data_IF_073344658848
#
_entry.id   IF_073344658848
#
_cell.length_a   1.000
_cell.length_b   1.000
_cell.length_c   1.000
_cell.angle_alpha   90.00
_cell.angle_beta   90.00
_cell.angle_gamma   90.00
#
_symmetry.space_group_name_H-M   'P 1'
#
loop_
_entity.id
_entity.type
_entity.pdbx_description
1 polymer ?
#
# COMPACT_ATOMS: atom_id res chain seq x y z
N UNK A 1 20.51 18.87 50.27
CA UNK A 1 20.93 17.44 49.21
C UNK A 1 20.18 17.15 48.64
N UNK A 2 18.87 16.64 49.06
CA UNK A 2 17.94 16.21 48.49
C UNK A 2 17.53 16.81 46.98
N UNK A 3 17.06 18.16 47.23
CA UNK A 3 17.04 18.71 45.71
C UNK A 3 17.54 18.48 44.58
N UNK A 4 18.58 18.98 44.45
CA UNK A 4 19.73 18.14 43.61
C UNK A 4 19.84 16.89 43.14
N UNK A 5 19.41 15.79 43.47
CA UNK A 5 19.00 14.53 43.12
C UNK A 5 17.84 14.26 42.60
N UNK A 6 16.89 14.51 43.08
CA UNK A 6 15.55 15.01 41.91
C UNK A 6 15.64 15.39 41.15
N UNK A 7 16.61 16.64 40.90
CA UNK A 7 16.54 17.24 39.25
C UNK A 7 17.39 16.23 38.53
N UNK A 8 18.65 15.86 39.17
CA UNK A 8 19.51 14.72 38.50
C UNK A 8 18.35 13.71 37.81
N UNK A 9 17.20 12.95 38.86
CA UNK A 9 16.46 12.01 38.47
C UNK A 9 15.33 12.70 37.01
N UNK A 10 14.87 13.30 37.33
CA UNK A 10 14.01 14.18 36.51
C UNK A 10 14.59 14.75 35.25
N UNK A 11 15.99 14.77 35.29
CA UNK A 11 16.62 15.10 34.19
C UNK A 11 16.95 14.04 33.43
N UNK A 12 17.37 13.04 34.13
CA UNK A 12 17.72 11.63 33.56
C UNK A 12 16.29 10.71 33.00
N UNK A 13 14.91 11.23 33.56
CA UNK A 13 14.00 10.63 33.07
C UNK A 13 12.92 11.39 31.66
N UNK A 14 13.56 12.70 31.52
CA UNK A 14 13.77 13.43 30.64
C UNK A 14 14.54 12.97 29.21
N UNK A 15 15.92 12.62 29.63
CA UNK A 15 16.52 11.75 28.65
C UNK A 15 16.22 10.35 28.39
N UNK A 16 15.63 9.62 29.19
CA UNK A 16 15.69 8.38 28.89
C UNK A 16 14.25 8.18 27.57
N UNK A 17 13.43 9.62 27.60
CA UNK A 17 12.66 9.11 26.43
C UNK A 17 12.48 10.11 25.26
N UNK A 18 13.64 9.79 24.61
CA UNK A 18 14.36 10.61 23.55
C UNK A 18 15.02 9.81 22.28
N UNK A 19 14.84 8.36 23.10
CA UNK A 19 14.85 6.84 22.20
C UNK A 19 13.39 7.20 21.96
N UNK A 20 12.37 7.71 21.94
CA UNK A 20 11.12 7.27 21.48
C UNK A 20 11.68 6.39 19.64
N UNK A 21 10.94 5.27 20.09
CA UNK A 21 10.88 4.59 18.86
C UNK A 21 10.59 4.72 17.68
N UNK A 22 11.74 5.63 17.23
CA UNK A 22 11.74 5.63 16.01
C UNK A 22 11.32 5.03 15.20
N UNK A 23 10.16 4.84 14.80
CA UNK A 23 8.91 4.04 14.01
C UNK A 23 10.15 4.42 12.44
N UNK A 24 10.46 3.02 12.22
CA UNK A 24 11.34 3.13 10.78
C UNK A 24 10.59 3.97 9.83
N UNK A 25 10.83 4.92 8.88
CA UNK A 25 10.64 5.57 7.91
C UNK A 25 9.34 4.63 7.34
N UNK A 26 9.35 3.54 6.84
CA UNK A 26 8.59 2.81 5.87
C UNK A 26 7.17 2.54 6.77
N UNK A 27 7.72 1.95 7.88
CA UNK A 27 6.22 1.39 8.77
C UNK A 27 5.52 2.90 9.24
N UNK A 28 5.89 3.71 9.51
CA UNK A 28 5.49 5.12 9.44
C UNK A 28 4.64 5.03 7.96
N UNK A 29 5.04 4.93 7.17
CA UNK A 29 4.77 5.34 5.90
C UNK A 29 3.54 3.95 5.35
N UNK A 30 3.70 2.86 5.86
CA UNK A 30 2.27 1.94 5.42
C UNK A 30 1.66 1.79 7.03
N UNK A 31 1.68 2.58 7.81
CA UNK A 31 0.56 2.84 9.03
C UNK A 31 -0.05 3.89 7.87
N UNK A 32 0.23 5.10 7.96
CA UNK A 32 -0.42 6.33 7.09
C UNK A 32 -1.08 6.38 5.87
N UNK A 33 -0.78 5.25 4.49
CA UNK A 33 -1.36 5.20 3.92
C UNK A 33 -2.65 3.68 4.06
N UNK A 34 -2.78 3.39 5.56
CA UNK A 34 -3.58 1.85 6.01
C UNK A 34 -3.99 2.42 7.20
N UNK A 35 -4.18 4.03 7.14
CA UNK A 35 -4.82 4.91 8.12
C UNK A 35 -6.65 5.02 7.71
N UNK A 36 -7.63 5.07 9.26
CA UNK A 36 -8.81 5.25 9.25
C UNK A 36 -9.69 6.93 8.13
N UNK A 37 -9.08 7.24 7.20
CA UNK A 37 -9.10 8.27 6.69
C UNK A 37 -10.16 7.64 5.52
N UNK A 38 -10.89 8.71 5.04
CA UNK A 38 -12.50 8.00 3.59
C UNK A 38 -11.82 7.99 2.64
N UNK A 39 -10.00 8.76 2.44
CA UNK A 39 -9.62 8.46 1.05
C UNK A 39 -8.82 7.24 0.87
N UNK A 40 -8.32 7.21 -0.37
CA UNK A 40 -8.15 5.39 -0.34
C UNK A 40 -6.13 6.24 -0.64
N UNK A 41 -5.24 5.00 -0.81
CA UNK A 41 -3.80 5.29 -1.04
C UNK A 41 -3.56 6.29 -2.12
N UNK A 42 -2.83 7.50 -2.21
CA UNK A 42 -2.06 7.98 -3.46
C UNK A 42 -1.37 6.94 -4.42
N UNK A 43 -1.59 7.14 -5.47
CA UNK A 43 -0.58 5.89 -6.39
C UNK A 43 0.96 6.26 -6.21
N UNK A 44 1.33 7.56 -5.79
CA UNK A 44 3.08 8.09 -5.32
C UNK A 44 3.15 6.75 -4.28
N UNK A 45 2.47 7.05 -3.13
CA UNK A 45 2.39 6.46 -2.10
C UNK A 45 2.45 4.52 -2.22
N UNK A 46 1.52 4.29 -3.01
CA UNK A 46 1.48 2.86 -3.75
C UNK A 46 2.95 2.25 -3.84
N UNK A 47 3.13 3.24 -5.21
CA UNK A 47 4.42 2.82 -6.09
C UNK A 47 5.89 3.11 -5.35
N UNK A 48 5.82 3.64 -4.05
CA UNK A 48 7.02 4.05 -3.27
C UNK A 48 6.98 2.62 -2.15
N UNK A 49 5.70 1.99 -1.70
CA UNK A 49 5.84 1.01 -0.60
C UNK A 49 6.37 -0.18 -1.59
N UNK A 50 5.79 -0.59 -3.51
CA UNK A 50 6.16 -1.33 -4.03
C UNK A 50 7.65 -1.16 -4.06
N UNK A 51 8.44 -0.21 -4.68
CA UNK A 51 9.81 -0.13 -4.55
C UNK A 51 10.72 -0.57 -3.24
N UNK A 52 10.63 -0.41 -2.16
CA UNK A 52 10.28 -0.26 -0.83
C UNK A 52 10.74 -2.35 -0.41
N UNK A 53 9.37 -2.68 -0.98
CA UNK A 53 9.54 -4.54 -1.11
C UNK A 53 10.23 -5.15 -1.49
N UNK A 54 11.50 -4.21 -2.11
CA UNK A 54 12.92 -5.02 -2.57
C UNK A 54 13.98 -4.76 -2.05
N UNK A 55 13.74 -4.04 -0.74
CA UNK A 55 14.91 -4.09 0.14
C UNK A 55 14.24 -5.38 1.43
N UNK A 56 14.65 -6.27 2.00
CA UNK A 56 14.40 -7.27 2.88
C UNK A 56 14.38 -7.48 3.98
N UNK A 57 14.29 -6.07 5.00
CA UNK A 57 14.45 -5.77 6.28
C UNK A 57 12.97 -4.64 6.02
N UNK A 58 12.79 -3.37 4.73
CA UNK A 58 11.26 -2.76 4.87
C UNK A 58 10.39 -3.73 4.25
N UNK A 59 10.68 -4.87 3.38
CA UNK A 59 9.40 -5.68 3.30
C UNK A 59 9.04 -6.89 4.46
N UNK A 60 9.94 -7.11 5.28
CA UNK A 60 9.24 -7.57 6.71
C UNK A 60 8.80 -6.55 6.69
N UNK A 61 8.91 -5.52 7.52
CA UNK A 61 8.12 -4.32 7.86
C UNK A 61 6.97 -3.85 7.35
N UNK A 62 6.93 -3.71 6.12
CA UNK A 62 5.78 -3.86 5.80
C UNK A 62 4.64 -4.63 5.67
N UNK A 63 5.22 -5.91 4.84
CA UNK A 63 3.89 -7.05 5.64
C UNK A 63 3.65 -7.18 7.17
N UNK A 64 4.28 -6.85 7.82
CA UNK A 64 3.83 -7.19 9.88
C UNK A 64 3.04 -6.10 9.46
N UNK A 65 2.99 -4.90 9.50
CA UNK A 65 2.05 -4.14 9.35
C UNK A 65 0.49 -3.95 8.55
N UNK A 66 0.94 -4.60 7.04
CA UNK A 66 -0.08 -5.05 6.46
C UNK A 66 -0.71 -6.36 7.35
N UNK A 67 -0.30 -7.60 7.14
CA UNK A 67 -1.26 -8.40 7.92
C UNK A 67 -2.31 -8.14 9.48
N UNK A 68 -1.32 -7.02 9.92
CA UNK A 68 -1.72 -6.89 11.47
C UNK A 68 -3.21 -5.73 10.94
N UNK A 69 -2.71 -4.85 9.76
CA UNK A 69 -4.43 -4.48 9.59
C UNK A 69 -5.24 -5.04 8.58
N UNK A 70 -4.72 -6.57 8.14
CA UNK A 70 -5.70 -7.60 7.86
C UNK A 70 -6.55 -8.15 9.17
N UNK A 71 -6.31 -7.98 10.10
CA UNK A 71 -6.87 -8.85 11.27
C UNK A 71 -7.67 -7.63 12.08
N UNK A 72 -7.82 -6.85 11.77
CA UNK A 72 -8.29 -5.56 12.30
C UNK A 72 -10.25 -5.93 12.11
N UNK A 73 -10.78 -5.69 13.02
CA UNK A 73 -12.61 -6.06 12.62
C UNK A 73 -13.56 -4.59 12.88
N UNK A 74 -14.51 -5.10 12.43
CA UNK A 74 -16.04 -3.88 12.92
C UNK A 74 -15.54 -2.36 12.13
N UNK A 75 -15.75 -1.65 13.34
CA UNK A 75 -15.54 0.05 12.59
C UNK A 75 -14.35 0.33 11.94
N UNK A 76 -13.05 -0.61 12.25
CA UNK A 76 -11.74 -0.02 11.49
C UNK A 76 -11.53 -0.85 10.09
N UNK A 77 -12.66 -1.30 9.85
CA UNK A 77 -12.70 -1.78 8.30
C UNK A 77 -12.09 -1.31 7.17
N UNK A 78 -11.55 0.07 6.79
CA UNK A 78 -10.75 0.68 6.38
C UNK A 78 -9.80 0.13 6.52
N UNK A 79 -8.70 -0.07 7.68
CA UNK A 79 -7.72 -0.19 7.69
C UNK A 79 -7.39 -2.06 6.88
N UNK A 80 -8.56 -2.46 6.78
CA UNK A 80 -8.26 -3.91 6.29
C UNK A 80 -8.61 -3.72 4.89
N UNK A 81 -9.69 -2.52 4.17
CA UNK A 81 -10.12 -2.60 2.75
C UNK A 81 -8.60 -1.58 2.47
N UNK A 82 -7.78 -1.00 2.97
CA UNK A 82 -7.04 -0.27 2.17
C UNK A 82 -5.51 -1.48 2.36
N UNK A 83 -5.27 -2.27 3.63
CA UNK A 83 -4.03 -3.35 3.51
C UNK A 83 -4.49 -3.71 2.46
N UNK A 84 -5.45 -4.82 1.74
CA UNK A 84 -6.11 -5.65 0.95
C UNK A 84 -6.14 -5.02 -0.17
N UNK A 85 -5.73 -3.17 -0.72
CA UNK A 85 -5.59 -2.64 -1.40
C UNK A 85 -4.18 -2.29 -2.13
N UNK A 86 -3.32 -2.20 -0.64
CA UNK A 86 -1.90 -1.98 -0.70
C UNK A 86 -1.50 -3.75 -1.49
N UNK A 87 -1.91 -4.73 -0.85
CA UNK A 87 -1.58 -6.10 -1.22
C UNK A 87 -1.84 -6.52 -3.03
N UNK A 88 -2.76 -6.38 -3.16
CA UNK A 88 -3.39 -6.17 -4.74
C UNK A 88 -2.44 -5.54 -5.50
N UNK A 89 -1.89 -4.13 -5.09
CA UNK A 89 -1.06 -3.51 -5.86
C UNK A 89 0.27 -3.81 -6.13
N UNK A 90 0.77 -4.73 -4.73
CA UNK A 90 1.78 -5.01 -4.60
C UNK A 90 2.04 -6.08 -5.45
N UNK A 91 0.83 -7.13 -5.62
CA UNK A 91 1.35 -8.59 -6.41
C UNK A 91 1.84 -7.80 -8.00
N UNK A 92 1.33 -6.68 -8.78
CA UNK A 92 1.80 -6.33 -10.05
C UNK A 92 3.02 -5.41 -10.31
N UNK A 93 3.29 -4.89 -8.98
CA UNK A 93 4.04 -3.90 -8.68
C UNK A 93 5.48 -4.29 -8.04
N UNK A 94 5.70 -4.97 -6.70
CA UNK A 94 6.42 -5.37 -5.88
C UNK A 94 6.84 -6.41 -5.72
N UNK A 95 7.72 -6.66 -4.99
CA UNK A 95 9.07 -8.26 -5.02
C UNK A 95 8.00 -9.14 -5.05
N UNK A 96 8.95 -10.42 -6.08
CA UNK A 96 8.57 -11.66 -5.86
C UNK A 96 7.89 -12.45 -4.56
N UNK A 97 8.56 -11.98 -3.79
CA UNK A 97 8.45 -12.44 -2.23
C UNK A 97 6.81 -12.16 -1.96
N UNK A 98 6.35 -11.20 -1.89
CA UNK A 98 4.87 -10.42 -1.79
C UNK A 98 3.91 -11.50 -2.36
N UNK A 99 3.84 -12.09 -3.57
CA UNK A 99 3.35 -13.49 -4.17
C UNK A 99 3.07 -14.17 -3.55
N UNK A 100 4.49 -14.92 -3.23
CA UNK A 100 4.90 -15.67 -2.11
C UNK A 100 3.64 -16.00 -1.10
N UNK A 101 4.37 -14.74 -0.05
CA UNK A 101 3.78 -14.92 1.11
C UNK A 101 2.07 -14.63 0.87
N UNK A 102 1.37 -14.11 0.23
CA UNK A 102 0.22 -13.95 0.10
C UNK A 102 -0.67 -14.95 -0.93
N UNK A 103 0.53 -16.11 -1.48
CA UNK A 103 -0.24 -17.18 -1.97
C UNK A 103 -0.15 -17.92 -0.35
N UNK A 104 0.67 -17.90 0.40
CA UNK A 104 0.96 -18.83 1.30
C UNK A 104 0.06 -18.97 2.70
N UNK A 105 -0.29 -17.12 2.87
CA UNK A 105 -1.76 -17.11 3.38
C UNK A 105 -2.75 -16.61 3.06
N UNK A 106 -3.10 -16.97 1.93
CA UNK A 106 -4.63 -16.82 1.28
C UNK A 106 -5.71 -17.48 1.96
N UNK A 107 -5.36 -18.48 2.95
CA UNK A 107 -6.55 -18.97 3.47
C UNK A 107 -6.92 -17.62 4.44
N UNK A 108 -5.97 -16.93 5.51
CA UNK A 108 -6.39 -15.77 5.88
C UNK A 108 -6.97 -14.70 5.56
N UNK A 109 -6.57 -14.53 3.91
CA UNK A 109 -7.57 -13.33 3.44
C UNK A 109 -8.93 -13.61 3.37
N UNK A 110 -9.26 -15.03 2.67
CA UNK A 110 -10.20 -15.58 2.55
C UNK A 110 -11.11 -16.01 3.40
N UNK A 111 -10.64 -15.76 4.65
CA UNK A 111 -11.75 -15.54 5.77
C UNK A 111 -12.75 -14.29 6.26
N UNK A 112 -11.98 -13.13 5.08
CA UNK A 112 -12.79 -12.13 5.17
C UNK A 112 -13.76 -11.82 4.03
N UNK A 113 -13.74 -13.08 3.45
CA UNK A 113 -15.41 -12.94 2.55
C UNK A 113 -16.86 -13.08 3.42
N UNK A 114 -16.60 -12.79 4.73
CA UNK A 114 -17.70 -12.91 5.79
C UNK A 114 -17.78 -11.67 6.18
N UNK A 115 -16.42 -10.63 5.95
CA UNK A 115 -16.37 -9.43 7.00
C UNK A 115 -18.13 -8.68 7.40
N UNK A 116 -18.43 -8.84 8.55
CA UNK A 116 -19.10 -7.39 8.37
C UNK A 116 -19.40 -6.70 9.22
N UNK A 117 -19.84 -5.29 8.80
CA UNK A 117 -19.58 -4.04 9.16
C UNK A 117 -20.91 -2.72 8.68
N UNK A 118 -21.99 -2.56 9.10
CA UNK A 118 -22.70 -1.94 8.90
C UNK A 118 -22.44 -0.46 9.49
N UNK A 119 -21.80 0.68 8.39
CA UNK A 119 -22.13 1.89 9.55
C UNK A 119 -23.20 2.54 10.24
N UNK A 120 -23.49 3.79 10.92
CA UNK A 120 -24.13 4.63 11.21
C UNK A 120 -25.04 4.98 10.43
N UNK A 121 -24.63 5.22 8.99
CA UNK A 121 -25.86 5.28 8.08
C UNK A 121 -26.65 4.36 7.35
N UNK A 122 -26.33 3.33 8.17
CA UNK A 122 -26.63 1.71 7.31
C UNK A 122 -26.18 1.44 6.25
N UNK A 123 -25.08 1.51 6.12
CA UNK A 123 -24.65 1.57 4.92
C UNK A 123 -23.27 0.14 4.89
N UNK A 124 -23.54 -1.18 4.27
CA UNK A 124 -22.92 -2.10 4.58
C UNK A 124 -21.30 -1.86 3.76
N UNK A 125 -20.64 -1.43 5.07
CA UNK A 125 -19.04 -1.19 4.59
C UNK A 125 -18.35 -2.60 4.26
N UNK A 126 -18.78 -3.54 4.72
CA UNK A 126 -18.19 -5.08 4.88
C UNK A 126 -18.38 -5.28 3.32
N UNK A 127 -19.28 -5.57 3.00
CA UNK A 127 -19.47 -5.51 1.22
C UNK A 127 -17.97 -5.21 0.71
N UNK A 128 -17.74 -3.82 0.49
CA UNK A 128 -16.53 -3.26 0.05
C UNK A 128 -14.55 -4.54 0.57
N UNK A 129 -15.01 -4.79 1.78
CA UNK A 129 -14.30 -5.64 2.16
C UNK A 129 -13.97 -7.20 1.19
N UNK A 130 -15.60 -7.81 1.37
CA UNK A 130 -15.75 -8.77 1.25
C UNK A 130 -14.91 -8.98 -0.08
N UNK A 131 -15.97 -8.45 -1.54
CA UNK A 131 -15.25 -8.23 -2.90
C UNK A 131 -14.09 -8.09 -3.32
N UNK A 132 -13.07 -6.95 -2.05
CA UNK A 132 -11.44 -6.89 -2.28
C UNK A 132 -11.12 -8.38 -2.27
N UNK A 133 -11.33 -8.99 -0.84
CA UNK A 133 -10.83 -10.00 -0.44
C UNK A 133 -10.89 -11.15 -1.32
N UNK A 134 -11.98 -11.21 -1.82
CA UNK A 134 -12.10 -12.23 -3.20
C UNK A 134 -11.37 -11.90 -4.47
N UNK A 135 -11.43 -10.45 -4.27
CA UNK A 135 -10.78 -10.54 -5.94
C UNK A 135 -9.48 -10.79 -5.74
N UNK A 136 -8.85 -10.34 -4.78
CA UNK A 136 -6.97 -10.59 -3.94
C UNK A 136 -7.01 -12.23 -4.36
N UNK A 137 -7.63 -12.91 -3.66
CA UNK A 137 -7.70 -14.56 -3.64
C UNK A 137 -7.74 -14.70 -5.20
N UNK A 138 -8.64 -14.33 -5.77
CA UNK A 138 -8.65 -14.68 -7.28
C UNK A 138 -7.72 -14.33 -8.15
N UNK A 139 -7.07 -13.21 -7.93
CA UNK A 139 -5.61 -13.00 -8.26
C UNK A 139 -4.54 -13.68 -8.18
N UNK A 140 -4.18 -13.69 -7.06
CA UNK A 140 -2.84 -14.61 -6.14
C UNK A 140 -2.77 -16.04 -6.85
N UNK A 141 -4.36 -16.80 -7.16
CA UNK A 141 -4.62 -18.33 -7.23
C UNK A 141 -4.24 -18.42 -8.99
N UNK A 142 -4.07 -17.10 -9.50
CA UNK A 142 -4.46 -17.36 -11.31
C UNK A 142 -2.70 -17.40 -11.87
N UNK A 143 -1.90 -17.77 -11.85
CA UNK A 143 -0.20 -17.71 -12.55
C UNK A 143 -0.44 -16.38 -13.91
N UNK A 144 -1.00 -17.04 -14.69
CA UNK A 144 -1.42 -16.01 -15.90
C UNK A 144 -2.12 -14.80 -15.69
N UNK A 145 -3.32 -14.29 -14.92
CA UNK A 145 -3.23 -13.25 -14.26
C UNK A 145 -2.20 -12.22 -13.51
N UNK A 146 -1.54 -12.97 -12.50
CA UNK A 146 -0.08 -12.54 -11.81
C UNK A 146 0.86 -11.77 -12.92
N UNK A 147 1.01 -12.73 -14.20
CA UNK A 147 1.89 -12.24 -15.20
C UNK A 147 1.44 -11.27 -15.62
N UNK A 148 0.27 -11.11 -16.33
CA UNK A 148 -0.42 -10.16 -17.15
C UNK A 148 -0.59 -8.97 -15.96
N UNK A 149 -1.00 -8.67 -14.80
CA UNK A 149 -1.03 -7.73 -14.18
C UNK A 149 0.62 -7.20 -14.19
N UNK A 150 1.77 -8.28 -13.65
CA UNK A 150 3.35 -7.66 -13.77
C UNK A 150 3.48 -6.95 -15.09
N UNK A 151 3.56 -7.42 -16.28
CA UNK A 151 3.60 -6.61 -17.86
C UNK A 151 2.94 -5.68 -17.90
N UNK A 152 1.43 -5.61 -17.44
CA UNK A 152 0.61 -4.65 -17.59
C UNK A 152 1.66 -3.02 -16.62
N UNK A 153 2.48 -3.43 -15.41
CA UNK A 153 2.63 -2.44 -14.28
C UNK A 153 4.00 -2.32 -15.05
N UNK A 154 4.85 -2.81 -15.98
CA UNK A 154 6.33 -3.18 -16.51
C UNK A 154 5.62 -1.93 -17.70
N UNK A 155 4.61 -2.14 -18.59
CA UNK A 155 4.38 -1.11 -19.93
C UNK A 155 4.19 0.54 -19.36
N UNK A 156 3.22 0.26 -18.36
CA UNK A 156 2.94 1.74 -17.96
C UNK A 156 4.14 2.78 -17.21
N UNK A 157 5.31 1.55 -16.40
CA UNK A 157 6.42 2.21 -16.31
C UNK A 157 7.45 2.96 -17.33
N UNK A 158 7.56 2.60 -18.10
CA UNK A 158 8.16 2.23 -19.65
C UNK A 158 7.57 3.70 -20.21
N UNK A 159 6.28 4.01 -20.10
CA UNK A 159 5.79 4.88 -20.99
C UNK A 159 6.49 6.61 -20.26
N UNK A 160 7.51 7.16 -20.84
CA UNK A 160 7.77 8.24 -20.26
C UNK A 160 7.03 9.48 -20.71
N UNK A 161 6.94 10.17 -20.10
CA UNK A 161 6.24 11.55 -19.51
C UNK A 161 5.75 12.49 -20.95
N UNK A 162 6.67 11.94 -22.23
CA UNK A 162 6.17 13.11 -23.12
C UNK A 162 5.09 12.03 -24.16
N UNK A 163 4.15 11.49 -23.59
CA UNK A 163 3.22 10.98 -24.01
C UNK A 163 1.89 11.80 -23.36
N UNK A 164 2.18 13.23 -22.81
CA UNK A 164 1.21 14.27 -22.75
C UNK A 164 0.78 14.97 -24.12
N UNK A 165 -0.01 14.42 -24.85
CA UNK A 165 -0.50 14.77 -26.12
C UNK A 165 -0.51 16.52 -25.42
N UNK A 166 0.44 17.38 -26.28
CA UNK A 166 0.30 18.22 -27.30
C UNK A 166 -0.07 18.17 -28.72
N UNK A 167 -1.16 18.73 -29.03
CA UNK A 167 -1.85 19.10 -30.80
C UNK A 167 -0.74 19.52 -31.51
N UNK A 168 0.34 20.40 -30.83
CA UNK A 168 1.19 21.66 -31.26
C UNK A 168 2.02 20.64 -32.56
N UNK A 169 2.70 19.29 -32.30
CA UNK A 169 3.74 18.57 -33.06
C UNK A 169 3.22 17.92 -34.29
N UNK A 170 1.81 17.94 -34.16
CA UNK A 170 0.98 16.90 -35.24
C UNK A 170 0.89 18.06 -36.75
N UNK A 171 1.01 19.40 -36.23
CA UNK A 171 0.76 20.67 -37.35
C UNK A 171 1.85 21.26 -37.97
N UNK A 172 3.41 20.37 -37.56
CA UNK A 172 4.74 21.05 -37.93
C UNK A 172 5.56 19.57 -39.09
N UNK A 173 4.29 18.38 -39.11
CA UNK A 173 4.93 17.48 -39.95
C UNK A 173 4.34 17.52 -41.59
N UNK A 174 3.33 18.23 -41.33
CA UNK A 174 2.39 18.18 -42.47
C UNK A 174 2.85 19.46 -43.58
N UNK A 175 3.77 20.25 -43.07
CA UNK A 175 3.64 21.35 -44.43
C UNK A 175 5.36 21.53 -45.07
N UNK A 176 6.16 19.97 -45.43
CA UNK A 176 6.95 20.27 -46.32
C UNK A 176 7.10 19.40 -47.40
N UNK A 177 6.02 19.61 -48.01
CA UNK A 177 5.90 18.89 -49.53
C UNK A 177 4.89 19.67 -49.69
N UNK A 178 5.69 20.66 -51.30
CA UNK A 178 4.83 20.86 -52.39
C UNK A 178 5.87 22.30 -53.00
N UNK A 179 7.02 21.53 -53.55
CA UNK A 179 7.81 22.57 -54.39
C UNK A 179 6.56 22.40 -55.38
N UNK A 180 5.88 23.75 -55.64
CA UNK A 180 6.22 24.36 -57.11
C UNK A 180 6.25 25.77 -56.65
#
# INVERSE_FOLDING_TARGET
>A
MKKVFDQTVRDLKRGVNKNVLKVPVVEQKVLDITNNEPWGPHGSNLSDIAQATKNYHEYQTIMAVLWKRINDTGKNWRHVYKALTVLEYLVGHGSERVIDEIKEHAYQISTLSDFQYIDSSGRDQGSNVRNKSQSLVALVNDKERIQEARLKALANREKPITMISSPVYFVLLKNELLII
#
